data_IF_162441178387
#
_entry.id   IF_162441178387
#
_cell.length_a   1.000
_cell.length_b   1.000
_cell.length_c   1.000
_cell.angle_alpha   90.00
_cell.angle_beta   90.00
_cell.angle_gamma   90.00
#
_symmetry.space_group_name_H-M   'P 1'
#
loop_
_entity.id
_entity.type
_entity.pdbx_description
1 polymer ?
#
# COMPACT_ATOMS: atom_id res chain seq x y z
N UNK A 1 20.54 -2.04 -39.49
CA UNK A 1 18.99 -1.61 -38.51
C UNK A 1 18.31 -2.63 -37.73
N UNK A 2 18.09 -3.98 -38.11
CA UNK A 2 17.67 -4.91 -37.08
C UNK A 2 18.48 -5.17 -35.66
N UNK A 3 19.91 -4.60 -35.82
CA UNK A 3 20.20 -4.56 -34.53
C UNK A 3 20.02 -3.46 -33.82
N UNK A 4 19.50 -2.16 -33.90
CA UNK A 4 18.94 -1.28 -32.66
C UNK A 4 17.73 -1.46 -32.54
N UNK A 5 16.70 -2.28 -33.25
CA UNK A 5 15.33 -2.96 -32.76
C UNK A 5 15.51 -3.63 -31.65
N UNK A 6 16.73 -4.87 -31.55
CA UNK A 6 16.61 -5.49 -30.81
C UNK A 6 17.09 -5.20 -29.18
N UNK A 7 18.27 -4.26 -29.33
CA UNK A 7 18.33 -3.16 -28.60
C UNK A 7 17.43 -2.22 -27.33
N UNK A 8 16.77 -2.16 -28.55
CA UNK A 8 15.45 -1.27 -28.08
C UNK A 8 14.74 -2.11 -27.15
N UNK A 9 14.05 -3.35 -27.82
CA UNK A 9 13.21 -4.23 -27.22
C UNK A 9 13.70 -4.54 -25.60
N UNK A 10 15.10 -4.92 -25.49
CA UNK A 10 15.46 -5.62 -24.59
C UNK A 10 15.70 -4.08 -23.65
N UNK A 11 15.85 -3.30 -24.03
CA UNK A 11 15.98 -1.74 -23.20
C UNK A 11 13.92 -2.22 -22.40
N UNK A 12 13.68 -1.90 -23.54
CA UNK A 12 12.13 -1.99 -23.31
C UNK A 12 11.51 -2.81 -21.48
N UNK A 13 12.00 -4.38 -21.65
CA UNK A 13 11.96 -5.13 -21.10
C UNK A 13 12.78 -5.15 -20.13
N UNK A 14 13.76 -4.72 -20.02
CA UNK A 14 14.46 -4.73 -18.45
C UNK A 14 13.72 -3.90 -17.97
N UNK A 15 13.42 -2.07 -18.78
CA UNK A 15 12.51 -1.34 -17.87
C UNK A 15 11.16 -1.63 -17.28
N UNK A 16 10.71 -2.52 -18.02
CA UNK A 16 9.38 -3.21 -17.33
C UNK A 16 10.07 -3.87 -16.13
N UNK A 17 10.50 -4.71 -16.42
CA UNK A 17 10.88 -5.28 -15.24
C UNK A 17 11.36 -4.68 -13.76
N UNK A 18 12.03 -3.57 -14.06
CA UNK A 18 12.51 -2.84 -13.01
C UNK A 18 11.16 -2.03 -12.52
N UNK A 19 10.62 -1.66 -13.41
CA UNK A 19 9.29 -0.55 -12.95
C UNK A 19 8.13 -1.99 -11.86
N UNK A 20 7.88 -2.92 -12.69
CA UNK A 20 7.46 -3.94 -12.21
C UNK A 20 7.57 -4.69 -10.53
N UNK A 21 9.34 -4.75 -10.34
CA UNK A 21 9.69 -5.04 -8.97
C UNK A 21 9.77 -4.06 -8.08
N UNK A 22 10.13 -2.58 -8.78
CA UNK A 22 9.81 -0.90 -7.86
C UNK A 22 7.82 -1.30 -7.52
N UNK A 23 6.93 -1.68 -8.41
CA UNK A 23 5.39 -1.65 -7.84
C UNK A 23 5.70 -2.93 -6.35
N UNK A 24 6.27 -3.70 -6.81
CA UNK A 24 6.32 -4.84 -6.39
C UNK A 24 7.01 -4.64 -4.52
N UNK A 25 8.16 -4.12 -4.53
CA UNK A 25 8.86 -3.86 -2.98
C UNK A 25 8.11 -2.55 -1.93
N UNK A 26 7.34 -1.73 -3.68
CA UNK A 26 6.45 -0.79 -2.95
C UNK A 26 5.15 -1.55 -1.91
N UNK A 27 4.80 -2.61 -2.44
CA UNK A 27 3.75 -3.38 -2.28
C UNK A 27 3.75 -4.55 -1.08
N UNK A 28 2.73 -4.17 -0.02
CA UNK A 28 2.95 -4.88 1.61
C UNK A 28 2.16 -5.74 1.56
N UNK A 29 2.33 -6.59 2.55
CA UNK A 29 1.42 -7.80 2.81
C UNK A 29 0.54 -6.96 3.95
N UNK A 30 0.67 -6.18 4.55
CA UNK A 30 0.45 -5.75 6.52
C UNK A 30 -0.14 -4.49 6.23
N UNK A 31 -1.40 -3.93 6.33
CA UNK A 31 -2.18 -2.87 6.72
C UNK A 31 -1.50 -1.87 7.59
N UNK A 32 -0.48 -1.65 7.75
CA UNK A 32 0.30 -0.32 8.84
C UNK A 32 1.28 0.85 7.73
N UNK A 33 1.05 1.86 8.35
CA UNK A 33 1.73 3.01 7.50
C UNK A 33 3.82 2.37 8.14
N UNK A 34 4.31 2.19 7.62
CA UNK A 34 5.94 2.15 8.07
C UNK A 34 6.44 3.42 8.89
N UNK A 35 6.31 4.63 8.36
CA UNK A 35 6.52 5.96 9.44
C UNK A 35 5.93 6.17 10.80
N UNK A 36 4.04 5.84 10.56
CA UNK A 36 3.71 5.86 12.22
C UNK A 36 3.69 4.43 12.68
N UNK A 37 3.57 2.86 11.99
CA UNK A 37 3.49 1.88 12.61
C UNK A 37 2.16 2.14 13.09
N UNK A 38 1.35 2.27 12.33
CA UNK A 38 -0.51 2.59 12.75
C UNK A 38 -1.38 2.74 11.59
N UNK A 39 -2.50 1.69 11.97
CA UNK A 39 -3.34 1.18 10.38
C UNK A 39 -4.28 2.67 10.47
N UNK A 40 -4.69 3.08 11.44
CA UNK A 40 -5.89 3.71 11.94
C UNK A 40 -5.82 5.38 10.87
N UNK A 41 -4.58 5.41 10.50
CA UNK A 41 -4.63 6.87 9.93
C UNK A 41 -4.96 6.52 8.26
N UNK A 42 -4.86 5.21 7.92
CA UNK A 42 -4.55 4.78 6.40
C UNK A 42 -6.46 5.03 5.70
N UNK A 43 -5.74 5.76 4.65
CA UNK A 43 -7.47 6.04 3.58
C UNK A 43 -7.11 5.34 2.07
N UNK A 44 -8.13 4.67 1.63
CA UNK A 44 -7.72 4.18 0.60
C UNK A 44 -7.92 5.06 -0.51
N UNK A 45 -7.08 5.03 -1.57
CA UNK A 45 -7.10 6.48 -2.49
C UNK A 45 -7.08 5.61 -4.20
N UNK A 46 -7.43 6.18 -4.86
CA UNK A 46 -7.35 5.72 -6.14
C UNK A 46 -6.33 5.60 -6.85
N UNK A 47 -6.04 4.31 -7.25
CA UNK A 47 -4.37 4.21 -8.20
C UNK A 47 -3.76 4.88 -9.06
N UNK A 48 -2.73 5.28 -9.42
CA UNK A 48 -2.49 6.33 -10.26
C UNK A 48 -2.70 5.66 -11.54
N UNK A 49 -3.06 6.54 -12.54
CA UNK A 49 -3.79 5.60 -14.13
C UNK A 49 -2.37 5.09 -14.74
N UNK A 50 -1.17 5.49 -14.39
CA UNK A 50 0.49 4.75 -14.88
C UNK A 50 0.33 3.34 -14.23
N UNK A 51 -0.29 3.10 -13.26
CA UNK A 51 -0.13 1.68 -12.92
C UNK A 51 -1.10 0.84 -13.34
N UNK A 52 -2.70 1.72 -13.31
CA UNK A 52 -3.63 0.60 -13.79
C UNK A 52 -3.52 0.64 -15.58
N UNK A 53 -2.68 1.53 -16.25
CA UNK A 53 -2.39 0.99 -17.77
C UNK A 53 -1.35 -0.42 -17.89
N UNK A 54 -0.43 -0.01 -16.88
CA UNK A 54 1.01 -0.98 -16.64
C UNK A 54 0.85 -2.16 -16.42
N UNK A 55 0.52 -2.16 -15.22
CA UNK A 55 0.02 -3.11 -13.85
C UNK A 55 -1.54 -3.49 -13.46
N UNK A 56 -2.19 -3.34 -14.16
CA UNK A 56 -3.66 -3.29 -14.03
C UNK A 56 -4.39 -4.99 -13.61
N UNK A 57 -3.83 -5.42 -14.57
CA UNK A 57 -3.52 -7.34 -14.19
C UNK A 57 -3.32 -7.33 -12.33
N UNK A 58 -2.32 -6.67 -11.87
CA UNK A 58 -2.25 -6.93 -10.91
C UNK A 58 -3.31 -6.54 -9.39
N UNK A 59 -4.11 -7.20 -8.91
CA UNK A 59 -4.95 -6.60 -8.20
C UNK A 59 -4.35 -6.13 -6.62
N UNK A 60 -3.96 -5.13 -6.92
CA UNK A 60 -3.08 -4.13 -5.81
C UNK A 60 -4.17 -2.98 -5.17
N UNK A 61 -4.65 -2.69 -3.95
CA UNK A 61 -5.16 -2.00 -3.17
C UNK A 61 -4.19 -0.47 -2.87
N UNK A 62 -4.47 0.32 -3.70
CA UNK A 62 -3.49 1.49 -3.05
C UNK A 62 -4.02 2.72 -1.57
N UNK A 63 -2.94 3.19 -1.18
CA UNK A 63 -3.06 3.59 0.12
C UNK A 63 -2.47 4.86 0.49
N UNK A 64 -3.18 5.50 1.27
CA UNK A 64 -1.96 6.56 1.55
C UNK A 64 -2.62 6.90 3.06
N UNK A 65 -1.27 7.08 3.74
CA UNK A 65 -1.60 7.54 5.55
C UNK A 65 -1.93 8.72 5.40
N UNK A 66 -2.91 9.39 6.14
CA UNK A 66 -3.26 10.48 6.34
C UNK A 66 -2.25 11.65 7.79
N UNK A 67 -1.67 11.37 8.13
CA UNK A 67 -0.67 11.36 9.14
C UNK A 67 0.68 11.29 8.36
N UNK A 68 1.60 10.58 7.91
CA UNK A 68 2.81 10.56 7.08
C UNK A 68 3.06 10.74 6.00
N UNK A 69 1.20 11.17 5.32
CA UNK A 69 1.27 11.80 4.01
C UNK A 69 1.63 10.44 2.87
N UNK A 70 2.21 8.85 3.63
CA UNK A 70 3.12 8.14 2.42
C UNK A 70 2.28 7.01 1.87
N UNK A 71 2.22 7.17 0.45
CA UNK A 71 1.73 5.83 0.16
C UNK A 71 2.06 4.59 0.00
N UNK A 72 1.85 3.90 -0.07
CA UNK A 72 1.85 2.32 -0.69
C UNK A 72 0.72 1.36 -0.93
N UNK A 73 1.38 0.16 -1.71
CA UNK A 73 0.45 -0.72 -2.18
C UNK A 73 -0.01 -1.69 -2.02
N UNK A 74 -1.29 -2.69 -1.20
CA UNK A 74 -1.40 -3.29 -0.66
C UNK A 74 -1.97 -4.85 -1.56
N UNK A 75 -1.96 -5.90 -1.43
CA UNK A 75 -2.88 -7.26 -2.44
C UNK A 75 -4.09 -7.03 -1.48
N UNK A 76 -4.53 -7.27 -2.89
CA UNK A 76 -6.57 -7.28 -2.71
C UNK A 76 -6.43 -8.79 -1.69
N UNK A 77 -5.79 -9.41 -2.13
CA UNK A 77 -5.58 -10.86 -0.55
C UNK A 77 -5.78 -10.27 0.87
N UNK A 78 -5.07 -9.16 0.74
CA UNK A 78 -4.95 -8.48 2.08
C UNK A 78 -6.59 -8.03 2.67
N UNK A 79 -7.65 -8.53 3.39
CA UNK A 79 -8.42 -8.21 3.58
C UNK A 79 -8.62 -6.70 3.95
N UNK A 80 -9.99 -6.22 3.43
CA UNK A 80 -10.15 -4.44 3.71
C UNK A 80 -10.56 -4.43 5.06
N UNK A 81 -10.13 -5.49 6.45
CA UNK A 81 -11.00 -5.54 7.75
C UNK A 81 -10.52 -4.74 8.79
N UNK A 82 -10.94 -3.30 8.57
CA UNK A 82 -10.50 -2.51 9.62
C UNK A 82 -8.95 -2.39 10.12
N UNK A 83 -8.93 -1.18 10.79
CA UNK A 83 -8.37 -0.90 11.68
C UNK A 83 -8.37 -2.02 13.01
N UNK A 84 -7.56 -2.79 12.85
CA UNK A 84 -7.78 -3.73 14.49
C UNK A 84 -8.29 -3.07 15.19
N UNK A 85 -9.74 -3.12 15.43
CA UNK A 85 -10.34 -1.55 16.75
C UNK A 85 -9.56 -1.94 18.02
N UNK A 86 -8.98 -0.89 18.17
CA UNK A 86 -8.30 -0.46 19.34
C UNK A 86 -9.58 -0.85 20.21
N UNK A 87 -8.92 -2.08 21.21
CA UNK A 87 -9.64 -2.73 22.19
C UNK A 87 -9.05 -1.49 22.92
N UNK A 88 -10.35 -0.50 23.01
CA UNK A 88 -10.30 0.88 23.78
C UNK A 88 -9.96 -0.20 25.22
N UNK A 89 -8.95 -0.50 25.91
CA UNK A 89 -8.91 -1.01 26.83
C UNK A 89 -9.12 0.68 27.53
N UNK A 90 -10.28 1.03 27.38
CA UNK A 90 -10.46 1.86 28.72
C UNK A 90 -10.11 0.99 30.57
N UNK A 91 -9.32 1.37 30.58
CA UNK A 91 -8.70 1.20 31.58
C UNK A 91 -9.02 2.54 32.36
N UNK A 92 -10.04 2.88 32.49
CA UNK A 92 -10.62 4.03 33.63
C UNK A 92 -10.74 2.40 34.55
N UNK A 93 -9.96 2.89 35.65
CA UNK A 93 -10.39 2.17 36.69
C UNK A 93 -11.59 2.87 37.49
N UNK A 94 -12.67 2.05 37.96
CA UNK A 94 -13.54 2.46 39.03
C UNK A 94 -12.97 2.34 40.31
N UNK A 95 -13.65 3.11 41.29
CA UNK A 95 -14.88 3.68 41.42
C UNK A 95 -15.29 4.87 41.87
N UNK A 96 -15.74 5.48 42.00
CA UNK A 96 -16.08 6.72 43.34
C UNK A 96 -17.44 6.78 43.40
N UNK A 97 -17.52 5.94 44.64
CA UNK A 97 -18.10 5.79 45.76
C UNK A 97 -18.76 7.18 46.65
N UNK A 98 -19.44 7.52 46.84
CA UNK A 98 -19.95 9.08 47.89
C UNK A 98 -20.90 9.56 47.15
N UNK A 99 -21.83 10.06 47.52
CA UNK A 99 -22.76 10.03 48.08
C UNK A 99 -24.13 9.83 47.84
#
# INVERSE_FOLDING_TARGET
MTGIFIVAAIFFVVSYLIFLTWVLTKTKRKCECRDCKTSIHIERTNRPEVVKKLAGFIALKYYRCRHCSSTFYLFESVPDNEPVRMKTRRSTSAPVTSM
#
